data_IF_761731944289
#
_entry.id   IF_761731944289
#
_cell.length_a   1.000
_cell.length_b   1.000
_cell.length_c   1.000
_cell.angle_alpha   90.00
_cell.angle_beta   90.00
_cell.angle_gamma   90.00
#
_symmetry.space_group_name_H-M   'P 1'
#
loop_
_entity.id
_entity.type
_entity.pdbx_description
1 polymer ?
#
# COMPACT_ATOMS: atom_id res chain seq x y z
N UNK A 1 32.79 6.64 -5.92
CA UNK A 1 31.28 7.08 -5.02
C UNK A 1 30.33 7.35 -5.35
N UNK A 2 29.82 7.27 -7.00
CA UNK A 2 28.03 7.35 -7.16
C UNK A 2 27.38 6.36 -7.47
N UNK A 3 27.87 5.52 -6.95
CA UNK A 3 27.09 3.81 -6.79
C UNK A 3 25.99 3.69 -5.45
N UNK A 4 26.85 4.16 -4.50
CA UNK A 4 26.24 3.98 -3.19
C UNK A 4 24.05 4.85 -3.25
N UNK A 5 24.29 5.51 -3.32
CA UNK A 5 23.21 6.13 -3.29
C UNK A 5 22.15 5.80 -4.33
N UNK A 6 22.42 5.07 -5.26
CA UNK A 6 21.67 4.51 -6.41
C UNK A 6 20.75 3.14 -5.93
N UNK A 7 21.59 2.81 -5.37
CA UNK A 7 21.21 1.05 -4.44
C UNK A 7 20.11 1.66 -3.62
N UNK A 8 20.02 2.78 -3.20
CA UNK A 8 18.99 3.08 -1.88
C UNK A 8 17.83 3.03 -2.34
N UNK A 9 17.55 4.13 -3.20
CA UNK A 9 16.77 4.31 -4.00
C UNK A 9 16.35 2.82 -5.05
N UNK A 10 16.89 2.17 -5.45
CA UNK A 10 16.52 1.08 -6.05
C UNK A 10 15.94 0.06 -5.01
N UNK A 11 16.40 -0.16 -3.40
CA UNK A 11 15.85 -0.61 -2.67
C UNK A 11 14.58 -0.45 -2.19
N UNK A 12 13.83 1.02 -2.28
CA UNK A 12 12.96 1.58 -1.60
C UNK A 12 11.98 1.24 -2.51
N UNK A 13 12.44 1.16 -4.33
CA UNK A 13 11.23 0.94 -5.34
C UNK A 13 11.09 -0.14 -5.45
N UNK A 14 12.10 -1.67 -4.96
CA UNK A 14 11.57 -2.68 -4.79
C UNK A 14 10.75 -3.17 -3.64
N UNK A 15 10.75 -1.91 -2.55
CA UNK A 15 9.82 -2.31 -1.37
C UNK A 15 8.13 -1.53 -2.03
N UNK A 16 8.24 -0.45 -3.15
CA UNK A 16 7.26 -0.04 -3.67
C UNK A 16 6.68 -1.26 -4.49
N UNK A 17 7.44 -2.34 -5.60
CA UNK A 17 7.23 -3.17 -6.38
C UNK A 17 6.59 -4.34 -5.36
N UNK A 18 6.93 -4.67 -4.31
CA UNK A 18 6.57 -5.60 -3.01
C UNK A 18 4.65 -5.22 -3.06
N UNK A 19 4.69 -3.86 -2.64
CA UNK A 19 4.00 -3.17 -2.37
C UNK A 19 2.35 -3.37 -3.39
N UNK A 20 2.50 -2.98 -4.64
CA UNK A 20 1.97 -3.05 -5.66
C UNK A 20 1.94 -4.33 -5.94
N UNK A 21 2.26 -5.10 -5.66
CA UNK A 21 1.87 -6.96 -5.90
C UNK A 21 1.27 -7.09 -5.09
N UNK A 22 1.19 -7.09 -3.82
CA UNK A 22 0.03 -7.12 -2.48
C UNK A 22 -1.26 -6.40 -2.66
N UNK A 23 -0.98 -5.39 -3.18
CA UNK A 23 -2.17 -4.19 -3.64
C UNK A 23 -2.91 -5.07 -4.97
N UNK A 24 -2.08 -5.43 -5.18
CA UNK A 24 -2.99 -5.99 -7.19
C UNK A 24 -3.97 -7.60 -6.31
N UNK A 25 -3.02 -8.40 -5.63
CA UNK A 25 -3.62 -9.63 -4.85
C UNK A 25 -4.54 -9.30 -4.38
N UNK A 26 -4.61 -8.05 -3.18
CA UNK A 26 -6.01 -7.40 -2.63
C UNK A 26 -7.12 -7.10 -3.16
N UNK A 27 -6.81 -6.71 -4.26
CA UNK A 27 -7.90 -6.18 -5.61
C UNK A 27 -8.39 -7.27 -5.85
N UNK A 28 -7.51 -8.44 -6.40
CA UNK A 28 -8.05 -9.57 -6.93
C UNK A 28 -9.00 -10.51 -6.23
N UNK A 29 -8.64 -10.49 -4.54
CA UNK A 29 -9.00 -10.82 -3.44
C UNK A 29 -10.45 -10.09 -3.49
N UNK A 30 -10.81 -8.68 -3.51
CA UNK A 30 -11.75 -8.17 -3.23
C UNK A 30 -12.74 -8.14 -4.53
N UNK A 31 -12.31 -8.43 -5.94
CA UNK A 31 -13.09 -8.48 -7.30
C UNK A 31 -13.84 -10.10 -7.05
N UNK A 32 -12.84 -11.08 -6.80
CA UNK A 32 -13.38 -12.47 -6.93
C UNK A 32 -14.44 -12.65 -5.43
N UNK A 33 -14.37 -11.83 -4.44
CA UNK A 33 -15.58 -11.60 -3.30
C UNK A 33 -16.82 -10.48 -3.45
N UNK A 34 -16.88 -10.09 -4.60
CA UNK A 34 -17.45 -9.06 -4.73
C UNK A 34 -18.99 -9.02 -4.72
N UNK A 35 -19.38 -10.46 -4.86
CA UNK A 35 -20.60 -11.23 -4.93
C UNK A 35 -21.05 -11.94 -3.22
N UNK A 36 -20.10 -11.94 -2.17
CA UNK A 36 -20.25 -12.42 -1.15
C UNK A 36 -20.89 -11.99 -0.34
N UNK A 37 -21.85 -12.05 0.32
CA UNK A 37 -22.61 -11.19 1.18
C UNK A 37 -22.22 -10.98 2.26
N UNK A 38 -22.00 -9.27 3.07
CA UNK A 38 -21.20 -9.13 4.25
C UNK A 38 -19.40 -8.76 3.91
N UNK A 39 -18.90 -9.24 2.67
CA UNK A 39 -17.63 -9.04 2.55
C UNK A 39 -17.26 -7.94 2.04
N UNK A 40 -16.48 -7.19 3.44
CA UNK A 40 -15.74 -6.04 3.23
C UNK A 40 -14.32 -5.53 3.05
N UNK A 41 -14.37 -5.01 1.60
CA UNK A 41 -13.43 -3.94 0.68
C UNK A 41 -11.85 -4.37 1.86
N UNK A 42 -10.86 -4.78 0.86
CA UNK A 42 -9.51 -4.24 1.74
C UNK A 42 -8.82 -3.82 1.05
N UNK A 43 -8.08 -2.98 1.58
CA UNK A 43 -6.57 -2.36 0.94
C UNK A 43 -5.24 -2.21 1.33
N UNK A 44 -4.25 -1.64 0.69
CA UNK A 44 -3.03 -1.61 1.35
C UNK A 44 -2.26 0.12 1.21
N UNK A 45 -2.04 0.33 2.41
CA UNK A 45 -1.75 2.06 1.59
C UNK A 45 -0.22 1.91 2.37
N UNK A 46 0.29 1.78 1.08
CA UNK A 46 2.14 1.79 0.81
C UNK A 46 2.38 3.63 1.02
N UNK A 47 1.54 4.46 0.54
CA UNK A 47 2.08 5.75 0.35
C UNK A 47 2.29 6.50 1.41
N UNK A 48 1.32 6.08 2.79
CA UNK A 48 1.46 6.47 4.32
C UNK A 48 2.29 5.75 5.01
N UNK A 49 2.60 4.70 4.79
CA UNK A 49 3.96 4.14 5.55
C UNK A 49 5.34 4.52 4.81
N UNK A 50 5.77 5.05 3.54
CA UNK A 50 6.67 5.37 3.07
C UNK A 50 6.93 6.59 3.38
N UNK A 51 5.78 7.76 3.49
CA UNK A 51 6.00 8.85 3.98
C UNK A 51 5.80 8.78 5.50
N UNK A 52 5.86 7.88 6.51
CA UNK A 52 5.82 7.83 7.82
C UNK A 52 7.49 7.39 7.98
N UNK A 53 8.07 6.62 7.34
CA UNK A 53 9.27 6.67 7.37
C UNK A 53 10.61 7.69 6.97
N UNK A 54 10.08 8.40 5.76
CA UNK A 54 10.44 9.95 5.35
C UNK A 54 10.50 11.20 6.40
N UNK A 55 9.00 10.77 7.04
CA UNK A 55 8.64 11.39 8.16
C UNK A 55 9.85 11.36 9.72
N UNK A 56 10.72 10.25 9.73
CA UNK A 56 11.76 9.99 11.04
C UNK A 56 12.39 10.38 10.77
N UNK A 57 12.73 10.89 9.85
CA UNK A 57 14.34 11.51 9.40
C UNK A 57 13.96 13.23 9.52
N UNK A 58 14.61 13.81 10.24
CA UNK A 58 14.78 15.51 10.66
C UNK A 58 15.20 16.21 9.22
N UNK A 59 16.52 15.73 8.76
CA UNK A 59 16.97 16.34 7.77
C UNK A 59 16.24 16.68 5.88
N UNK A 60 16.28 17.58 5.56
CA UNK A 60 15.25 18.23 4.08
C UNK A 60 15.50 17.41 3.26
N UNK A 61 16.91 16.90 2.66
CA UNK A 61 17.10 15.99 1.69
C UNK A 61 16.87 14.59 1.44
N UNK A 62 15.80 14.77 0.10
CA UNK A 62 15.30 13.32 -0.45
C UNK A 62 16.55 12.10 -0.63
N UNK A 63 18.06 12.73 -1.04
CA UNK A 63 18.39 11.79 -0.93
C UNK A 63 19.35 10.87 0.67
N UNK A 64 18.76 11.71 1.74
CA UNK A 64 19.07 11.22 3.16
C UNK A 64 18.43 11.06 3.51
N UNK A 65 17.08 10.74 3.37
CA UNK A 65 16.05 10.63 3.98
C UNK A 65 16.01 9.22 3.38
N UNK A 66 16.46 8.49 1.95
CA UNK A 66 16.26 7.34 1.04
C UNK A 66 18.16 6.43 1.64
N UNK A 67 19.16 7.32 1.78
CA UNK A 67 19.82 6.61 2.46
C UNK A 67 19.59 6.08 3.56
N UNK A 68 19.01 6.73 4.77
CA UNK A 68 19.30 6.34 5.71
C UNK A 68 17.40 5.87 6.06
N UNK A 69 16.56 5.24 5.23
CA UNK A 69 15.24 5.02 5.15
C UNK A 69 15.33 3.05 6.16
N UNK A 70 15.14 2.57 7.00
CA UNK A 70 14.51 1.01 7.31
C UNK A 70 13.74 0.91 6.37
N UNK A 71 14.10 -0.41 5.41
CA UNK A 71 13.47 -1.11 4.92
C UNK A 71 12.12 -2.30 5.52
N UNK A 72 12.57 -2.32 6.76
CA UNK A 72 11.86 -2.99 7.66
C UNK A 72 10.69 -2.16 7.87
N UNK A 73 10.75 -0.73 7.94
CA UNK A 73 9.55 -0.29 8.26
C UNK A 73 8.63 0.05 6.80
N UNK A 74 9.01 -0.31 6.13
CA UNK A 74 8.32 -0.26 4.29
C UNK A 74 7.47 -1.60 4.09
N UNK A 75 6.88 -2.12 4.95
CA UNK A 75 5.98 -3.47 5.02
C UNK A 75 4.64 -3.14 5.06
N UNK A 76 3.68 -1.81 4.47
CA UNK A 76 2.55 -1.85 4.67
C UNK A 76 1.52 -3.07 5.58
N UNK A 77 0.49 -2.92 6.10
CA UNK A 77 -0.13 -3.99 6.58
C UNK A 77 -1.77 -3.79 5.72
N UNK A 78 -2.49 -5.12 5.12
CA UNK A 78 -3.45 -4.50 4.70
C UNK A 78 -4.30 -4.27 5.53
N UNK A 79 -5.34 -3.54 5.50
CA UNK A 79 -6.51 -3.07 6.42
C UNK A 79 -7.91 -3.04 5.57
N UNK A 80 -8.91 -3.38 6.57
CA UNK A 80 -10.38 -3.41 6.43
C UNK A 80 -10.72 -1.90 5.55
N UNK A 81 -11.14 -1.63 4.61
CA UNK A 81 -11.83 -0.34 4.24
C UNK A 81 -12.99 -0.15 4.50
N UNK A 82 -13.12 1.00 5.51
CA UNK A 82 -14.89 1.34 5.67
C UNK A 82 -15.22 -0.09 6.71
N UNK A 83 -15.02 -0.35 7.29
CA UNK A 83 -15.69 -1.45 8.04
C UNK A 83 -17.32 -1.26 8.47
N UNK A 84 -17.67 -0.14 8.97
CA UNK A 84 -18.77 0.45 9.20
C UNK A 84 -19.96 0.97 8.07
N UNK A 85 -19.55 0.92 7.23
CA UNK A 85 -20.45 1.21 6.06
C UNK A 85 -20.56 0.14 4.79
N UNK A 86 -21.75 0.19 4.50
CA UNK A 86 -22.06 -0.71 3.70
C UNK A 86 -22.93 0.02 2.71
N UNK A 87 -22.37 0.38 0.93
CA UNK A 87 -22.79 0.67 0.23
C UNK A 87 -23.91 0.09 -0.90
N UNK A 88 -23.85 -1.46 -0.61
CA UNK A 88 -24.96 -2.42 -0.81
C UNK A 88 -25.81 -3.13 0.01
N UNK A 89 -27.34 -3.10 0.00
CA UNK A 89 -28.36 -4.10 0.22
C UNK A 89 -27.69 -5.27 1.13
N UNK A 90 -26.45 -6.01 0.53
CA UNK A 90 -25.90 -7.40 1.18
C UNK A 90 -25.23 -7.39 2.42
N UNK A 91 -25.07 -5.59 2.32
CA UNK A 91 -24.04 -5.51 3.36
C UNK A 91 -22.22 -4.97 3.01
N UNK A 92 -22.47 -5.58 2.15
CA UNK A 92 -21.00 -5.34 0.92
C UNK A 92 -20.62 -3.82 0.93
N UNK A 93 -18.99 -3.40 1.20
CA UNK A 93 -18.91 -2.52 0.24
C UNK A 93 -17.69 -2.75 -0.63
N UNK A 94 -17.49 -3.65 -1.65
CA UNK A 94 -16.98 -4.09 -2.78
C UNK A 94 -17.88 -3.10 -3.57
N UNK A 95 -16.69 -2.48 -4.47
CA UNK A 95 -17.43 -2.08 -5.82
C UNK A 95 -17.17 -2.35 -6.99
N UNK A 96 -17.04 -3.19 -7.87
CA UNK A 96 -16.12 -4.00 -9.10
C UNK A 96 -16.27 -2.63 -9.80
N UNK A 97 -16.59 -1.73 -10.07
CA UNK A 97 -15.77 -0.52 -11.12
C UNK A 97 -14.79 0.42 -10.62
N UNK A 98 -15.02 0.35 -9.41
CA UNK A 98 -13.73 1.10 -8.40
C UNK A 98 -12.31 -0.26 -8.90
N UNK A 99 -12.42 -1.21 -8.45
CA UNK A 99 -11.30 -2.85 -7.73
C UNK A 99 -10.93 -2.42 -9.25
N UNK A 100 -11.30 -2.71 -10.57
CA UNK A 100 -10.83 -2.88 -12.07
C UNK A 100 -10.40 -1.47 -12.80
N UNK A 101 -10.50 -0.63 -11.93
CA UNK A 101 -9.68 1.00 -12.20
C UNK A 101 -8.19 0.99 -11.32
N UNK A 102 -8.32 0.59 -9.99
CA UNK A 102 -7.16 0.82 -9.11
C UNK A 102 -6.01 0.13 -9.75
#
# INVERSE_FOLDING_TARGET
MLSTNAFNYVNVLDKAADASWKRETVLANNIANVNTPGYKRKDLDFESTLKEELGRCKHTSLDYKIDHANLNHLNPSVYTDLTNYSYRLDGSNVDIDSEEVE
#
